data_IF_660488891085
#
_entry.id   IF_660488891085
#
_cell.length_a   1.000
_cell.length_b   1.000
_cell.length_c   1.000
_cell.angle_alpha   90.00
_cell.angle_beta   90.00
_cell.angle_gamma   90.00
#
_symmetry.space_group_name_H-M   'P 1'
#
loop_
_entity.id
_entity.type
_entity.pdbx_description
1 polymer ?
#
# COMPACT_ATOMS: atom_id res chain seq x y z
N UNK A 1 31.07 -17.16 1.42
CA UNK A 1 29.47 -17.51 1.58
C UNK A 1 29.65 -19.14 1.89
N UNK A 2 29.27 -19.32 2.37
CA UNK A 2 28.84 -21.29 2.63
C UNK A 2 28.07 -21.49 2.19
N UNK A 3 28.16 -22.66 0.72
CA UNK A 3 27.14 -22.54 -0.05
C UNK A 3 25.98 -23.16 0.36
N UNK A 4 25.12 -22.14 0.46
CA UNK A 4 23.34 -22.61 0.88
C UNK A 4 22.67 -23.58 -0.05
N UNK A 5 22.99 -24.61 0.77
CA UNK A 5 22.41 -26.36 0.29
C UNK A 5 21.42 -27.13 0.75
N UNK A 6 20.12 -27.97 0.64
CA UNK A 6 19.11 -28.73 1.28
C UNK A 6 18.91 -28.06 2.50
N UNK A 7 18.10 -27.11 2.16
CA UNK A 7 17.39 -25.88 3.64
C UNK A 7 15.99 -26.08 2.93
N UNK A 8 15.08 -25.94 4.14
CA UNK A 8 13.53 -25.35 4.21
C UNK A 8 13.60 -24.00 4.69
N UNK A 9 13.16 -22.83 3.91
CA UNK A 9 12.79 -21.69 4.30
C UNK A 9 11.57 -21.42 4.52
N UNK A 10 10.83 -21.18 5.88
CA UNK A 10 9.37 -21.12 6.21
C UNK A 10 9.33 -19.55 6.59
N UNK A 11 8.21 -19.31 5.56
CA UNK A 11 7.36 -17.56 5.60
C UNK A 11 6.30 -17.08 5.76
N UNK A 12 6.35 -16.28 6.93
CA UNK A 12 5.10 -15.52 7.37
C UNK A 12 4.72 -14.59 7.16
N UNK A 13 3.35 -14.22 6.25
CA UNK A 13 2.93 -13.12 5.80
C UNK A 13 3.76 -12.77 4.24
N UNK A 14 4.05 -13.47 3.78
CA UNK A 14 5.93 -12.96 2.49
C UNK A 14 5.09 -12.28 1.83
N UNK A 15 3.19 -11.95 1.29
CA UNK A 15 2.82 -11.22 0.74
C UNK A 15 3.76 -9.86 0.86
N UNK A 16 3.59 -9.31 1.70
CA UNK A 16 3.98 -7.91 2.90
C UNK A 16 5.48 -7.67 2.24
N UNK A 17 6.49 -8.51 1.95
CA UNK A 17 8.01 -8.07 1.21
C UNK A 17 8.08 -8.84 0.23
N UNK A 18 6.72 -9.98 -0.29
CA UNK A 18 7.44 -10.93 -1.81
C UNK A 18 7.83 -9.83 -3.00
N UNK A 19 7.83 -8.50 -3.55
CA UNK A 19 7.81 -7.48 -4.58
C UNK A 19 9.76 -8.05 -4.90
N UNK A 20 9.66 -8.20 -6.32
CA UNK A 20 11.32 -8.10 -7.13
C UNK A 20 12.12 -7.36 -6.67
N UNK A 21 11.42 -6.26 -5.65
CA UNK A 21 12.57 -5.02 -5.62
C UNK A 21 12.63 -4.77 -4.11
N UNK A 22 11.85 -5.64 -3.30
CA UNK A 22 11.81 -5.47 -1.90
C UNK A 22 13.05 -6.18 -1.39
N UNK A 23 13.62 -6.49 0.33
CA UNK A 23 14.91 -6.73 0.40
C UNK A 23 14.75 -8.53 0.38
N UNK A 24 13.72 -9.06 1.00
CA UNK A 24 13.48 -10.36 0.38
C UNK A 24 14.14 -10.87 -0.83
N UNK A 25 13.44 -10.79 -1.92
CA UNK A 25 14.18 -11.10 -3.44
C UNK A 25 15.41 -10.82 -3.95
N UNK A 26 15.82 -9.40 -2.96
CA UNK A 26 17.48 -9.34 -2.48
C UNK A 26 18.47 -10.23 -2.10
N UNK A 27 18.07 -10.28 -0.81
CA UNK A 27 18.73 -11.57 -0.66
C UNK A 27 18.80 -12.57 -0.72
N UNK A 28 17.75 -13.40 -1.50
CA UNK A 28 17.63 -14.49 -2.32
C UNK A 28 18.46 -14.60 -3.56
N UNK A 29 18.87 -13.16 -3.93
CA UNK A 29 19.79 -13.12 -5.23
C UNK A 29 21.50 -13.23 -4.70
N UNK A 30 21.42 -12.74 -3.66
CA UNK A 30 22.71 -12.30 -2.94
C UNK A 30 23.28 -13.74 -2.76
N UNK A 31 22.06 -14.49 -1.99
CA UNK A 31 22.25 -16.16 -1.63
C UNK A 31 22.62 -17.14 -2.79
N UNK A 32 22.23 -16.82 -3.72
CA UNK A 32 22.21 -17.48 -5.14
C UNK A 32 21.19 -18.32 -5.49
N UNK A 33 19.85 -18.17 -4.56
CA UNK A 33 18.56 -19.13 -4.54
C UNK A 33 17.00 -18.48 -5.13
N UNK A 34 17.26 -17.20 -5.78
CA UNK A 34 16.28 -16.26 -6.54
C UNK A 34 15.42 -17.04 -7.76
N UNK A 35 16.80 -17.95 -8.45
CA UNK A 35 15.51 -18.52 -9.52
C UNK A 35 15.01 -19.99 -8.78
N UNK A 36 14.10 -20.75 -9.86
CA UNK A 36 13.58 -22.11 -9.93
C UNK A 36 14.95 -22.67 -9.77
N UNK A 37 15.69 -22.65 -11.17
CA UNK A 37 16.30 -23.82 -11.14
C UNK A 37 17.43 -24.06 -10.36
N UNK A 38 18.16 -22.87 -9.46
CA UNK A 38 19.36 -23.05 -8.16
C UNK A 38 18.45 -23.70 -7.23
N UNK A 39 16.87 -22.95 -6.79
CA UNK A 39 16.23 -23.67 -5.93
C UNK A 39 16.41 -24.88 -6.02
N UNK A 40 16.02 -26.03 -7.20
CA UNK A 40 16.16 -27.41 -7.59
C UNK A 40 17.30 -27.75 -7.54
N UNK A 41 18.46 -27.10 -7.90
CA UNK A 41 19.95 -27.46 -8.08
C UNK A 41 20.04 -27.85 -6.58
N UNK A 42 20.06 -26.76 -5.49
CA UNK A 42 20.42 -26.78 -4.25
C UNK A 42 19.71 -27.57 -3.20
N UNK A 43 18.12 -27.96 -3.67
CA UNK A 43 17.82 -28.77 -2.68
C UNK A 43 16.70 -27.25 -1.64
N UNK A 44 16.48 -26.80 -2.34
CA UNK A 44 15.68 -25.20 -1.51
C UNK A 44 14.38 -25.76 -1.46
N UNK A 45 13.84 -25.64 -0.08
CA UNK A 45 12.48 -26.11 0.24
C UNK A 45 11.95 -24.95 0.78
N UNK A 46 10.41 -24.20 0.21
CA UNK A 46 10.13 -22.70 0.79
C UNK A 46 8.65 -23.05 1.35
N UNK A 47 8.41 -23.05 2.52
CA UNK A 47 7.08 -22.98 2.78
C UNK A 47 6.33 -21.98 3.45
N UNK A 48 5.37 -21.36 2.41
CA UNK A 48 4.73 -20.03 2.80
C UNK A 48 3.61 -19.78 3.36
N UNK A 49 3.14 -19.30 4.29
CA UNK A 49 1.90 -19.33 4.96
C UNK A 49 1.33 -18.06 5.11
N UNK A 50 -0.38 -17.73 4.58
CA UNK A 50 -0.51 -16.88 4.37
C UNK A 50 -2.16 -16.66 4.76
N UNK A 51 -2.61 -15.58 5.12
CA UNK A 51 -4.10 -15.84 5.19
C UNK A 51 -4.74 -14.69 4.06
N UNK A 52 -3.91 -14.10 3.53
CA UNK A 52 -4.45 -13.27 1.97
C UNK A 52 -2.85 -13.59 1.26
N UNK A 53 -2.87 -14.44 0.52
CA UNK A 53 -1.62 -14.37 -0.14
C UNK A 53 -1.28 -13.64 -1.59
N UNK A 54 -2.38 -13.41 -1.97
CA UNK A 54 -2.44 -12.20 -2.95
C UNK A 54 -1.30 -12.52 -4.40
N UNK A 55 -0.32 -11.50 -4.56
CA UNK A 55 0.03 -12.09 -6.22
C UNK A 55 1.43 -13.49 -6.12
N UNK A 56 1.72 -13.77 -4.43
CA UNK A 56 2.36 -14.94 -3.90
C UNK A 56 2.00 -16.20 -4.05
N UNK A 57 0.47 -16.78 -4.19
CA UNK A 57 -0.32 -17.25 -4.65
C UNK A 57 0.02 -18.02 -6.11
N UNK A 58 -0.52 -16.98 -6.91
CA UNK A 58 -0.13 -17.09 -8.54
C UNK A 58 1.16 -17.36 -8.57
N UNK A 59 1.92 -16.93 -8.83
CA UNK A 59 3.75 -17.03 -8.52
C UNK A 59 3.93 -18.27 -8.23
N UNK A 60 3.57 -19.05 -7.38
CA UNK A 60 3.79 -20.46 -6.51
C UNK A 60 2.74 -21.32 -7.27
N UNK A 61 1.57 -21.13 -7.96
CA UNK A 61 0.81 -21.79 -8.42
C UNK A 61 2.00 -22.03 -10.27
N UNK A 62 2.51 -20.71 -10.68
CA UNK A 62 2.97 -20.59 -12.10
C UNK A 62 3.65 -21.89 -11.96
N UNK A 63 4.16 -22.17 -11.15
CA UNK A 63 5.27 -23.21 -10.70
C UNK A 63 5.15 -24.80 -11.16
N UNK A 64 3.89 -25.15 -11.34
CA UNK A 64 3.30 -26.34 -12.27
C UNK A 64 3.28 -27.47 -10.27
N UNK A 65 2.06 -28.26 -10.73
CA UNK A 65 1.67 -29.02 -9.66
C UNK A 65 3.19 -30.02 -9.28
N UNK A 66 3.69 -30.60 -10.35
CA UNK A 66 5.35 -30.87 -10.03
C UNK A 66 6.26 -30.39 -8.37
N UNK A 67 6.38 -29.00 -8.89
CA UNK A 67 7.36 -28.17 -8.23
C UNK A 67 6.48 -27.58 -6.53
N UNK A 68 5.14 -27.06 -6.82
CA UNK A 68 4.35 -26.42 -5.63
C UNK A 68 3.11 -27.23 -5.61
N UNK A 69 2.58 -26.95 -4.26
CA UNK A 69 1.43 -27.31 -3.79
C UNK A 69 0.70 -26.31 -2.89
N UNK A 70 -0.43 -26.07 -2.88
CA UNK A 70 -1.35 -24.90 -2.53
C UNK A 70 -2.42 -26.07 -1.35
N UNK A 71 -2.01 -25.40 0.08
CA UNK A 71 -2.79 -26.59 0.58
C UNK A 71 -4.02 -25.49 1.83
N UNK A 72 -5.20 -25.51 0.98
CA UNK A 72 -6.24 -24.52 2.04
C UNK A 72 -6.34 -25.21 3.65
N UNK A 73 -6.13 -24.41 4.39
CA UNK A 73 -6.25 -24.57 5.77
C UNK A 73 -7.83 -24.50 6.22
N UNK A 74 -8.78 -25.65 6.73
CA UNK A 74 -10.05 -25.37 7.05
C UNK A 74 -9.82 -25.24 8.68
N UNK A 75 -11.07 -24.07 8.86
CA UNK A 75 -10.98 -24.08 10.26
C UNK A 75 -11.29 -25.47 10.71
N UNK A 76 -11.26 -25.50 12.22
CA UNK A 76 -12.00 -27.04 13.13
C UNK A 76 -13.36 -26.05 13.45
N UNK A 77 -13.90 -27.40 14.51
CA UNK A 77 -15.29 -26.94 14.98
C UNK A 77 -15.15 -25.78 15.53
N UNK A 78 -16.02 -25.26 16.20
CA UNK A 78 -16.23 -23.85 16.94
C UNK A 78 -15.76 -22.50 16.30
N UNK A 79 -15.16 -22.40 15.14
CA UNK A 79 -13.79 -21.33 15.00
C UNK A 79 -14.92 -20.66 14.24
N UNK A 80 -14.91 -19.13 14.82
CA UNK A 80 -15.46 -17.72 14.49
C UNK A 80 -15.02 -17.14 12.90
N UNK A 81 -15.41 -17.62 11.79
CA UNK A 81 -15.57 -16.65 10.75
C UNK A 81 -16.52 -15.81 10.10
N UNK A 82 -16.39 -15.93 9.01
CA UNK A 82 -17.06 -14.44 8.20
C UNK A 82 -18.66 -14.88 8.23
N UNK A 83 -18.93 -16.01 7.91
CA UNK A 83 -20.44 -16.64 8.30
C UNK A 83 -21.16 -16.02 9.76
N UNK A 84 -20.43 -16.49 10.61
CA UNK A 84 -20.58 -16.69 12.05
C UNK A 84 -21.03 -15.12 12.31
N UNK A 85 -19.95 -14.20 11.90
CA UNK A 85 -19.91 -12.74 12.29
C UNK A 85 -21.35 -11.67 11.31
N UNK A 86 -21.08 -12.31 10.45
CA UNK A 86 -22.29 -12.12 9.63
C UNK A 86 -24.01 -12.69 10.03
N UNK A 87 -24.32 -13.77 10.38
CA UNK A 87 -24.99 -14.33 11.10
C UNK A 87 -25.56 -13.45 12.37
N UNK A 88 -24.46 -13.35 13.38
CA UNK A 88 -24.44 -12.28 14.65
C UNK A 88 -25.14 -11.04 13.97
N UNK A 89 -25.01 -10.48 12.76
CA UNK A 89 -24.62 -9.42 12.25
C UNK A 89 -23.82 -8.33 12.94
N UNK A 90 -22.94 -8.60 13.50
CA UNK A 90 -21.51 -7.89 13.64
C UNK A 90 -20.22 -7.22 12.88
N UNK A 91 -21.27 -7.64 11.76
CA UNK A 91 -19.92 -6.80 10.66
C UNK A 91 -20.95 -5.36 10.52
N UNK A 92 -20.61 -4.81 9.94
CA UNK A 92 -21.03 -2.84 9.75
C UNK A 92 -20.32 -2.01 8.80
N UNK A 93 -20.55 -1.57 7.88
CA UNK A 93 -20.05 -0.71 6.85
C UNK A 93 -19.69 0.60 7.45
N UNK A 94 -18.66 0.62 7.17
CA UNK A 94 -17.49 1.75 8.03
C UNK A 94 -17.99 2.73 7.33
N UNK A 95 -17.59 4.41 7.71
CA UNK A 95 -17.83 5.66 7.23
C UNK A 95 -16.79 6.62 7.41
N UNK A 96 -16.49 7.62 6.94
CA UNK A 96 -15.95 8.74 7.22
C UNK A 96 -16.21 9.31 8.52
N UNK A 97 -15.39 9.33 9.79
CA UNK A 97 -15.00 9.60 10.60
C UNK A 97 -14.59 11.20 10.83
N UNK A 98 -13.42 11.77 9.89
CA UNK A 98 -13.25 13.09 10.00
C UNK A 98 -13.78 14.52 9.05
N UNK A 99 -13.48 14.95 9.80
CA UNK A 99 -14.89 16.42 9.26
C UNK A 99 -15.39 16.65 10.31
N UNK A 100 -16.41 17.89 10.22
CA UNK A 100 -17.26 18.80 11.02
C UNK A 100 -18.67 17.64 10.47
N UNK A 101 -18.86 17.78 9.29
CA UNK A 101 -19.74 16.62 8.44
C UNK A 101 -20.26 15.57 8.67
N UNK A 102 -19.19 14.50 9.64
CA UNK A 102 -19.21 13.20 9.44
C UNK A 102 -19.58 13.24 11.05
N UNK A 103 -19.74 14.22 11.69
CA UNK A 103 -20.50 13.92 13.28
C UNK A 103 -21.57 12.99 13.63
N UNK A 104 -22.10 13.08 12.67
CA UNK A 104 -23.50 12.62 12.70
C UNK A 104 -23.24 10.50 12.80
N UNK A 105 -22.05 10.11 12.20
CA UNK A 105 -21.24 8.87 12.05
C UNK A 105 -20.20 8.49 13.69
N UNK A 106 -20.01 9.47 14.23
CA UNK A 106 -19.91 9.08 15.67
C UNK A 106 -20.47 9.14 16.13
N UNK A 107 -21.62 9.87 16.38
CA UNK A 107 -23.40 9.90 17.22
C UNK A 107 -23.64 8.52 16.97
N UNK A 108 -23.73 7.90 15.21
CA UNK A 108 -23.98 6.58 15.30
C UNK A 108 -23.34 5.49 16.42
N UNK A 109 -22.00 5.64 16.12
CA UNK A 109 -20.97 5.00 16.87
C UNK A 109 -21.61 4.75 18.34
N UNK A 110 -21.90 6.34 19.51
CA UNK A 110 -21.87 6.55 20.76
C UNK A 110 -23.58 5.80 20.98
N UNK A 111 -24.42 5.80 20.27
CA UNK A 111 -25.79 5.13 20.42
C UNK A 111 -25.43 3.64 19.89
N UNK A 112 -24.48 3.24 19.60
CA UNK A 112 -24.56 1.67 19.28
C UNK A 112 -24.05 1.26 21.12
N UNK A 113 -22.50 1.97 21.78
CA UNK A 113 -21.99 1.66 22.58
C UNK A 113 -22.85 1.74 23.83
N UNK A 114 -23.99 2.69 23.73
CA UNK A 114 -24.94 2.81 24.67
C UNK A 114 -25.90 1.62 24.93
N UNK A 115 -26.03 0.58 23.85
CA UNK A 115 -27.13 -0.83 23.86
C UNK A 115 -25.67 -1.39 24.73
N UNK A 116 -24.46 -1.68 25.14
CA UNK A 116 -24.10 -2.66 25.98
C UNK A 116 -24.62 -2.29 27.40
N UNK A 117 -24.48 -3.28 28.14
CA UNK A 117 -25.54 -3.72 29.44
C UNK A 117 -24.10 -3.49 30.30
N UNK A 118 -23.28 -3.83 29.70
CA UNK A 118 -21.84 -4.29 30.58
C UNK A 118 -20.66 -3.03 29.91
N UNK A 119 -19.64 -2.47 30.62
CA UNK A 119 -18.74 -1.83 30.26
C UNK A 119 -17.96 -2.34 29.26
N UNK A 120 -17.16 -2.22 28.29
CA UNK A 120 -16.52 -2.58 26.58
C UNK A 120 -15.56 -1.73 26.59
N UNK A 121 -14.90 -2.11 25.90
CA UNK A 121 -13.29 -1.41 25.26
C UNK A 121 -13.84 -1.47 23.74
N UNK A 122 -13.76 -0.28 23.22
CA UNK A 122 -13.98 0.22 21.70
C UNK A 122 -12.56 0.70 21.08
N UNK A 123 -12.72 0.50 20.38
CA UNK A 123 -11.04 0.31 19.29
C UNK A 123 -11.64 0.93 17.86
N UNK A 124 -10.82 2.29 17.96
CA UNK A 124 -11.05 3.43 16.54
C UNK A 124 -10.05 3.21 16.06
N UNK A 125 -9.57 2.86 14.59
CA UNK A 125 -8.32 3.27 13.92
C UNK A 125 -8.34 4.46 13.22
N UNK A 126 -7.56 5.25 13.77
CA UNK A 126 -7.82 6.40 13.01
C UNK A 126 -6.40 7.01 11.50
N UNK A 127 -6.65 8.07 10.81
CA UNK A 127 -5.74 8.32 10.04
C UNK A 127 -4.66 8.94 10.80
N UNK A 128 -3.34 9.75 10.04
CA UNK A 128 -2.34 10.00 10.90
C UNK A 128 -2.63 11.75 10.22
N UNK A 129 -1.98 12.57 11.31
CA UNK A 129 -1.77 13.91 10.77
C UNK A 129 -3.09 14.68 11.16
N UNK A 130 -3.01 15.61 10.89
CA UNK A 130 -4.17 16.89 11.91
C UNK A 130 -5.84 16.14 11.61
N UNK A 131 -6.08 15.02 10.57
CA UNK A 131 -7.28 14.17 11.04
C UNK A 131 -7.42 13.57 12.25
N UNK A 132 -6.45 12.76 13.26
CA UNK A 132 -6.32 12.04 13.89
C UNK A 132 -6.73 13.21 15.02
N UNK A 133 -6.02 14.22 15.37
CA UNK A 133 -6.68 14.96 16.39
C UNK A 133 -7.48 15.60 16.69
N UNK A 134 -8.23 16.39 15.22
CA UNK A 134 -9.42 16.58 14.81
C UNK A 134 -10.54 15.45 15.44
N UNK A 135 -10.46 14.30 14.70
CA UNK A 135 -11.53 12.85 14.96
C UNK A 135 -11.50 12.58 16.60
N UNK A 136 -10.13 13.10 17.27
CA UNK A 136 -10.66 12.75 18.73
C UNK A 136 -10.96 13.96 19.75
N UNK A 137 -10.82 15.53 19.35
CA UNK A 137 -11.87 16.12 19.81
C UNK A 137 -13.38 15.94 19.27
N UNK A 138 -13.49 15.47 18.45
CA UNK A 138 -15.08 15.41 17.92
C UNK A 138 -15.45 14.39 18.81
N UNK A 139 -14.64 13.10 18.79
CA UNK A 139 -15.22 12.21 20.27
C UNK A 139 -15.16 12.78 21.44
N UNK A 140 -14.49 13.07 22.15
CA UNK A 140 -14.34 13.88 23.12
C UNK A 140 -15.56 14.88 23.70
N UNK A 141 -15.95 15.91 22.35
CA UNK A 141 -16.92 16.26 22.16
C UNK A 141 -18.68 16.12 22.36
N UNK A 142 -18.66 14.79 21.94
CA UNK A 142 -19.96 14.03 21.43
C UNK A 142 -20.10 12.89 22.71
N UNK A 143 -19.04 12.69 23.50
CA UNK A 143 -19.00 11.67 24.34
C UNK A 143 -18.65 12.28 25.67
N UNK A 144 -18.05 13.42 25.95
CA UNK A 144 -17.80 14.08 27.09
C UNK A 144 -17.52 13.03 27.76
N UNK A 145 -17.81 13.41 29.27
CA UNK A 145 -16.98 12.36 30.37
C UNK A 145 -18.06 10.79 30.61
N UNK A 146 -18.29 10.29 29.99
CA UNK A 146 -19.52 9.37 29.79
C UNK A 146 -18.46 7.62 29.74
N UNK A 147 -16.88 8.11 29.22
CA UNK A 147 -16.01 7.15 28.48
C UNK A 147 -14.75 7.93 28.91
N UNK A 148 -13.83 6.35 29.10
CA UNK A 148 -12.39 6.82 28.95
C UNK A 148 -11.72 7.01 27.85
N UNK A 149 -10.66 7.95 27.60
CA UNK A 149 -10.19 7.83 26.43
C UNK A 149 -9.23 7.47 26.82
N UNK A 150 -8.47 6.45 25.70
CA UNK A 150 -6.69 6.20 25.74
C UNK A 150 -6.08 6.05 24.44
N UNK A 151 -5.15 6.40 24.18
CA UNK A 151 -4.26 5.82 22.71
C UNK A 151 -3.17 4.85 22.67
N UNK A 152 -3.35 4.36 21.76
CA UNK A 152 -2.08 3.14 21.34
C UNK A 152 -1.48 3.51 20.32
N UNK A 153 -0.21 4.13 20.13
CA UNK A 153 0.28 4.79 19.32
C UNK A 153 1.76 4.07 19.62
N UNK A 154 3.04 4.34 19.22
CA UNK A 154 4.10 3.94 19.17
C UNK A 154 4.94 4.44 20.74
N UNK A 155 4.44 5.45 21.29
CA UNK A 155 5.00 5.85 22.78
C UNK A 155 4.36 5.92 23.63
N UNK A 156 2.99 4.82 23.49
CA UNK A 156 2.42 4.28 24.49
C UNK A 156 2.97 3.47 25.58
N UNK A 157 2.70 3.92 26.62
CA UNK A 157 3.27 2.90 27.60
C UNK A 157 2.92 1.33 27.67
N UNK A 158 2.04 0.79 26.74
CA UNK A 158 1.90 -0.68 27.24
C UNK A 158 2.21 -1.23 25.50
N UNK A 159 3.47 -1.97 25.62
CA UNK A 159 4.00 -2.91 24.74
C UNK A 159 3.03 -3.88 24.33
N UNK A 160 2.18 -4.20 24.59
CA UNK A 160 1.00 -4.96 24.52
C UNK A 160 -0.43 -4.88 25.18
N UNK A 161 -0.99 -3.97 23.78
CA UNK A 161 -2.73 -3.98 24.39
C UNK A 161 -3.28 -4.65 25.11
N UNK A 162 -3.07 -6.17 24.65
CA UNK A 162 -3.76 -7.42 25.54
C UNK A 162 -3.68 -7.43 27.37
N UNK A 163 -2.36 -6.37 27.45
CA UNK A 163 -2.57 -6.17 28.66
C UNK A 163 -3.46 -5.22 29.31
N UNK A 164 -4.01 -4.75 28.90
CA UNK A 164 -5.29 -3.78 28.97
C UNK A 164 -6.53 -4.29 28.55
N UNK A 165 -6.66 -5.08 27.75
CA UNK A 165 -7.88 -5.92 26.70
C UNK A 165 -8.11 -7.02 27.93
N UNK A 166 -7.50 -7.59 28.47
CA UNK A 166 -7.24 -8.84 29.64
C UNK A 166 -8.35 -8.92 30.93
N UNK A 167 -8.68 -7.55 31.31
CA UNK A 167 -9.06 -6.52 32.15
C UNK A 167 -10.51 -6.00 32.23
N UNK A 168 -11.56 -6.58 33.34
CA UNK A 168 -12.79 -5.93 32.49
C UNK A 168 -12.78 -4.35 32.92
N UNK A 169 -13.16 -3.52 31.69
CA UNK A 169 -13.32 -2.25 31.89
C UNK A 169 -14.10 -1.65 33.25
N UNK A 170 -13.78 -0.32 34.20
CA UNK A 170 -14.49 -0.21 34.88
C UNK A 170 -15.57 1.02 34.34
N UNK A 171 -15.55 1.96 33.24
CA UNK A 171 -16.11 2.47 32.10
C UNK A 171 -16.14 2.04 30.95
N UNK A 172 -16.70 2.39 29.82
CA UNK A 172 -16.53 2.19 28.79
C UNK A 172 -15.24 3.65 28.20
N UNK A 173 -14.45 2.27 27.19
CA UNK A 173 -13.28 3.15 27.50
C UNK A 173 -13.02 2.72 25.74
N UNK A 174 -12.34 3.96 25.30
CA UNK A 174 -12.35 4.49 23.57
C UNK A 174 -10.75 4.24 23.87
N UNK A 175 -10.84 3.71 23.21
CA UNK A 175 -8.98 3.39 22.18
C UNK A 175 -8.41 3.62 21.29
N UNK A 176 -8.13 5.38 21.11
CA UNK A 176 -7.43 5.37 19.50
C UNK A 176 -6.37 4.81 19.15
N UNK A 177 -6.40 4.31 17.74
CA UNK A 177 -4.84 3.20 17.33
C UNK A 177 -4.15 4.39 16.04
N UNK A 178 -3.07 4.58 16.17
CA UNK A 178 -2.68 5.33 15.33
C UNK A 178 -0.98 4.35 14.94
N UNK A 179 -1.48 3.91 13.79
CA UNK A 179 -0.55 3.15 13.26
C UNK A 179 0.26 1.73 14.09
N UNK A 180 -0.67 0.86 14.68
CA UNK A 180 -0.06 -0.08 15.42
C UNK A 180 -1.00 -1.14 14.95
N UNK A 181 -0.84 -2.78 15.56
CA UNK A 181 -1.95 -3.58 15.02
C UNK A 181 -2.07 -3.64 13.83
N UNK A 182 -0.61 -3.81 13.34
CA UNK A 182 -0.28 -3.81 11.94
C UNK A 182 -0.08 -4.89 11.56
N UNK A 183 -0.57 -6.45 11.25
CA UNK A 183 0.62 -8.14 10.92
C UNK A 183 0.42 -8.68 12.35
N UNK A 184 0.30 -9.97 12.38
CA UNK A 184 0.01 -10.88 13.21
C UNK A 184 -0.56 -11.12 14.83
N UNK A 185 -1.04 -9.95 15.10
CA UNK A 185 -1.32 -9.62 17.05
C UNK A 185 -2.51 -9.97 17.15
N UNK A 186 -2.95 -11.00 17.66
CA UNK A 186 -4.46 -11.46 18.06
C UNK A 186 -5.13 -9.95 19.56
N UNK A 187 -6.07 -9.93 19.44
CA UNK A 187 -6.84 -9.05 20.46
C UNK A 187 -7.52 -9.89 21.14
N UNK A 188 -7.16 -9.64 22.52
CA UNK A 188 -8.09 -10.62 23.46
C UNK A 188 -9.80 -10.33 23.44
N UNK A 189 -10.75 -10.81 23.26
CA UNK A 189 -12.05 -10.13 22.17
C UNK A 189 -13.39 -10.22 23.58
N UNK A 190 -12.74 -10.86 24.61
CA UNK A 190 -13.83 -10.83 25.62
C UNK A 190 -14.17 -9.40 26.20
N UNK A 191 -14.07 -8.53 26.69
CA UNK A 191 -14.80 -7.34 26.66
C UNK A 191 -14.40 -6.32 25.51
N UNK A 192 -14.77 -6.85 24.67
CA UNK A 192 -14.91 -5.60 23.00
C UNK A 192 -16.23 -5.80 22.74
N UNK A 193 -15.89 -4.25 22.89
CA UNK A 193 -17.68 -3.62 22.19
C UNK A 193 -17.68 -3.38 20.82
N UNK A 194 -16.97 -2.52 20.30
CA UNK A 194 -16.85 -1.78 18.41
C UNK A 194 -15.18 -1.94 18.27
N UNK A 195 -15.22 -2.43 17.26
CA UNK A 195 -14.07 -2.29 16.64
C UNK A 195 -13.70 -1.50 15.12
N UNK A 196 -13.51 -0.15 15.06
CA UNK A 196 -13.93 0.74 14.50
C UNK A 196 -12.50 0.89 13.17
N UNK A 197 -12.32 -0.13 11.87
CA UNK A 197 -11.34 0.28 11.10
C UNK A 197 -11.01 1.77 10.19
N UNK A 198 -9.97 1.97 9.89
CA UNK A 198 -9.99 3.27 9.41
C UNK A 198 -10.46 3.22 8.12
N UNK A 199 -11.38 4.49 7.72
CA UNK A 199 -12.33 4.59 6.73
C UNK A 199 -10.73 4.98 5.49
N UNK A 200 -11.50 4.42 4.56
CA UNK A 200 -10.60 4.05 3.19
C UNK A 200 -11.36 4.58 2.12
N UNK A 201 -11.17 5.76 0.92
CA UNK A 201 -11.63 5.47 -0.21
C UNK A 201 -11.62 4.60 -1.37
N UNK A 202 -10.44 4.50 -1.19
CA UNK A 202 -9.97 3.30 -1.86
C UNK A 202 -8.78 2.40 -1.02
N UNK A 203 -9.83 1.17 -0.71
CA UNK A 203 -9.31 -0.14 0.73
C UNK A 203 -8.36 -0.67 -0.34
N UNK A 204 -7.16 -1.03 0.42
CA UNK A 204 -6.25 -2.30 0.48
C UNK A 204 -7.30 -3.57 0.78
N UNK A 205 -7.88 -4.28 0.21
CA UNK A 205 -8.57 -5.40 0.52
C UNK A 205 -8.01 -6.42 1.26
N UNK A 206 -6.75 -6.72 1.14
CA UNK A 206 -5.77 -7.63 2.20
C UNK A 206 -5.69 -6.63 3.86
N UNK A 207 -5.45 -5.73 3.41
CA UNK A 207 -5.13 -4.80 4.61
C UNK A 207 -6.60 -5.07 5.49
N UNK A 208 -7.71 -4.53 4.90
CA UNK A 208 -9.01 -4.71 5.60
C UNK A 208 -9.37 -5.61 5.68
N UNK A 209 -9.09 -6.83 4.99
CA UNK A 209 -9.77 -8.28 5.71
C UNK A 209 -8.58 -8.85 6.93
N UNK A 210 -7.12 -8.53 6.88
CA UNK A 210 -6.32 -8.77 7.84
C UNK A 210 -6.38 -7.49 9.01
N UNK A 211 -7.75 -7.13 8.97
CA UNK A 211 -7.22 -5.61 10.04
C UNK A 211 -8.32 -5.88 11.14
N UNK A 212 -9.06 -5.12 11.74
CA UNK A 212 -9.75 -5.70 12.65
C UNK A 212 -10.83 -7.11 12.26
N UNK A 213 -11.39 -6.58 11.18
CA UNK A 213 -12.54 -8.14 11.06
C UNK A 213 -11.22 -9.20 10.89
N UNK A 214 -10.73 -9.96 10.29
CA UNK A 214 -9.66 -10.55 10.64
C UNK A 214 -9.15 -11.16 12.36
N UNK A 215 -9.00 -9.76 12.82
CA UNK A 215 -8.66 -10.16 14.14
C UNK A 215 -9.67 -10.71 14.99
N UNK A 216 -11.01 -10.82 14.46
CA UNK A 216 -12.34 -11.23 15.08
C UNK A 216 -12.51 -12.23 14.90
N UNK A 217 -11.79 -13.29 14.25
CA UNK A 217 -11.77 -14.88 13.80
C UNK A 217 -10.69 -15.22 15.01
N UNK A 218 -11.12 -16.60 14.99
CA UNK A 218 -10.91 -17.44 15.80
C UNK A 218 -11.55 -18.36 17.06
N UNK A 219 -11.29 -18.56 18.39
CA UNK A 219 -12.02 -19.44 18.80
C UNK A 219 -12.72 -18.76 20.07
N UNK A 220 -13.21 -17.86 20.02
CA UNK A 220 -13.59 -16.68 21.26
C UNK A 220 -15.14 -16.53 21.53
N UNK A 221 -15.87 -16.69 22.45
CA UNK A 221 -17.33 -16.23 22.87
C UNK A 221 -17.70 -15.07 22.84
N UNK A 222 -17.07 -14.04 22.01
CA UNK A 222 -17.52 -12.69 22.29
C UNK A 222 -18.70 -13.09 21.00
N UNK A 223 -20.40 -12.10 20.92
CA UNK A 223 -20.97 -12.35 19.93
C UNK A 223 -21.33 -11.22 19.64
N UNK A 224 -21.33 -10.08 20.58
CA UNK A 224 -21.80 -8.92 20.71
C UNK A 224 -21.24 -7.96 20.05
N UNK A 225 -20.18 -7.99 19.56
CA UNK A 225 -19.16 -7.22 19.26
C UNK A 225 -18.81 -6.58 18.19
N UNK A 226 -19.45 -5.41 17.69
CA UNK A 226 -19.44 -4.33 16.37
C UNK A 226 -18.20 -4.39 15.67
N UNK A 227 -18.25 -4.70 14.33
CA UNK A 227 -17.19 -4.59 13.74
C UNK A 227 -17.43 -3.50 12.46
N UNK A 228 -17.21 -2.51 12.42
CA UNK A 228 -17.16 -1.29 11.38
C UNK A 228 -16.13 -1.77 10.47
N UNK A 229 -16.00 -2.01 9.48
CA UNK A 229 -14.71 -2.04 8.08
C UNK A 229 -15.75 -1.80 7.12
N UNK A 230 -14.94 -2.32 5.87
CA UNK A 230 -15.49 -2.16 4.53
C UNK A 230 -15.47 -3.48 4.12
N UNK A 231 -17.01 -3.20 4.08
CA UNK A 231 -18.26 -4.77 3.54
C UNK A 231 -17.61 -4.97 2.34
N UNK A 232 -17.18 -4.27 1.08
CA UNK A 232 -17.07 -4.90 -0.07
C UNK A 232 -15.82 -5.53 0.03
N UNK A 233 -14.92 -5.59 0.85
CA UNK A 233 -13.56 -5.93 0.43
C UNK A 233 -13.45 -7.39 1.51
N UNK A 234 -14.76 -7.13 2.36
CA UNK A 234 -15.26 -8.24 3.10
C UNK A 234 -15.85 -9.71 2.66
N UNK A 235 -16.41 -8.70 1.82
CA UNK A 235 -17.50 -9.73 0.53
C UNK A 235 -16.63 -10.24 -0.73
N UNK A 236 -15.61 -9.73 -1.28
CA UNK A 236 -14.66 -9.78 -1.52
C UNK A 236 -13.67 -11.20 -1.06
N UNK A 237 -13.34 -11.29 -0.16
CA UNK A 237 -12.69 -12.09 0.47
C UNK A 237 -13.55 -13.44 0.56
N UNK A 238 -14.61 -13.31 0.90
CA UNK A 238 -15.44 -14.47 0.89
C UNK A 238 -15.20 -15.22 -0.22
N UNK A 239 -15.49 -14.35 -1.81
CA UNK A 239 -15.38 -14.90 -2.72
C UNK A 239 -14.43 -15.43 -3.68
N UNK A 240 -13.01 -15.09 -2.94
CA UNK A 240 -11.71 -15.36 -3.17
C UNK A 240 -12.06 -16.74 -2.52
N UNK A 241 -12.36 -17.45 -1.20
CA UNK A 241 -11.98 -17.63 -0.57
C UNK A 241 -13.06 -19.38 -1.58
N UNK A 242 -14.32 -18.65 -1.80
CA UNK A 242 -15.22 -19.77 -2.07
C UNK A 242 -14.51 -19.99 -3.69
N UNK A 243 -14.18 -19.38 -4.45
CA UNK A 243 -13.07 -19.51 -5.65
C UNK A 243 -12.11 -19.88 -5.94
N UNK A 244 -11.75 -20.19 -4.26
CA UNK A 244 -10.45 -21.10 -4.57
C UNK A 244 -9.13 -20.13 -4.96
N UNK A 245 -9.26 -18.97 -4.65
CA UNK A 245 -8.78 -17.72 -5.37
C UNK A 245 -8.09 -17.74 -6.39
N UNK A 246 -9.09 -18.04 -7.32
CA UNK A 246 -8.75 -17.74 -8.80
C UNK A 246 -9.21 -15.89 -9.23
N UNK A 247 -7.59 -15.76 -8.87
CA UNK A 247 -7.43 -14.13 -9.65
C UNK A 247 -8.33 -13.86 -10.98
N UNK A 248 -8.99 -14.82 -11.86
CA UNK A 248 -9.57 -14.81 -12.86
C UNK A 248 -11.05 -14.15 -12.67
N UNK A 249 -11.73 -14.56 -11.55
CA UNK A 249 -13.30 -14.59 -11.56
C UNK A 249 -13.20 -13.61 -9.87
N UNK A 250 -12.34 -13.34 -9.53
CA UNK A 250 -12.77 -12.25 -8.37
C UNK A 250 -11.57 -10.73 -8.50
N UNK A 251 -12.29 -9.70 -8.90
CA UNK A 251 -11.92 -8.24 -8.21
C UNK A 251 -10.86 -8.22 -6.99
N UNK A 252 -9.72 -8.11 -6.86
CA UNK A 252 -8.60 -7.91 -5.78
C UNK A 252 -8.03 -7.11 -5.88
N UNK A 253 -7.47 -5.78 -4.54
CA UNK A 253 -6.80 -5.05 -4.40
C UNK A 253 -5.70 -4.96 -3.51
N UNK A 254 -4.60 -5.11 -3.67
CA UNK A 254 -3.39 -4.99 -3.00
C UNK A 254 -2.38 -4.35 -2.93
N UNK A 255 -1.59 -4.98 -2.27
CA UNK A 255 0.33 -3.94 -2.26
C UNK A 255 0.69 -5.07 -3.51
N UNK A 256 0.26 -6.08 -3.70
CA UNK A 256 0.64 -7.13 -4.97
C UNK A 256 -0.50 -7.19 -6.09
N UNK A 257 -1.20 -6.75 -5.94
CA UNK A 257 -3.00 -6.99 -6.74
C UNK A 257 -3.46 -5.91 -7.25
N UNK A 258 -3.92 -6.20 -8.72
CA UNK A 258 -4.85 -4.64 -8.85
C UNK A 258 -6.22 -5.30 -9.62
N UNK A 259 -6.97 -5.11 -8.97
CA UNK A 259 -8.81 -5.36 -9.69
C UNK A 259 -8.59 -4.48 -11.17
N UNK A 260 -8.96 -5.35 -12.18
CA UNK A 260 -9.32 -4.96 -13.52
C UNK A 260 -10.50 -5.41 -14.18
N UNK A 261 -11.72 -4.71 -14.03
CA UNK A 261 -12.75 -5.47 -14.16
C UNK A 261 -13.17 -6.57 -13.41
N UNK A 262 -13.68 -7.86 -14.22
CA UNK A 262 -14.03 -9.41 -12.55
C UNK A 262 -13.05 -9.65 -12.13
N UNK A 263 -11.45 -9.06 -12.58
CA UNK A 263 -10.44 -10.38 -12.52
C UNK A 263 -9.49 -9.10 -11.76
N UNK A 264 -8.23 -10.17 -11.68
CA UNK A 264 -6.92 -9.55 -10.64
C UNK A 264 -6.32 -9.63 -11.34
N UNK A 265 -5.20 -8.31 -11.28
CA UNK A 265 -3.73 -8.33 -12.26
C UNK A 265 -2.26 -8.29 -11.23
N UNK A 266 -2.00 -9.45 -11.14
CA UNK A 266 -0.85 -9.75 -10.00
C UNK A 266 0.59 -9.37 -10.47
N UNK A 267 0.95 -8.46 -9.61
CA UNK A 267 2.73 -8.07 -9.79
C UNK A 267 3.46 -8.95 -9.65
N UNK A 268 4.99 -9.47 -10.33
CA UNK A 268 5.71 -9.99 -9.80
C UNK A 268 6.42 -9.90 -8.39
N UNK A 269 6.83 -11.41 -7.99
CA UNK A 269 7.57 -11.89 -6.77
C UNK A 269 8.25 -12.76 -6.77
N UNK A 270 8.75 -12.73 -5.91
CA UNK A 270 10.37 -13.43 -5.53
C UNK A 270 10.14 -14.86 -5.96
N UNK A 271 8.52 -15.67 -6.05
CA UNK A 271 8.72 -16.61 -6.87
C UNK A 271 7.97 -16.45 -8.21
N UNK A 272 8.58 -15.48 -8.94
CA UNK A 272 8.11 -15.54 -10.77
C UNK A 272 9.63 -16.20 -11.11
N UNK A 273 9.55 -16.88 -11.96
CA UNK A 273 10.92 -17.12 -12.99
C UNK A 273 11.23 -15.86 -13.74
N UNK A 274 11.97 -15.14 -12.98
CA UNK A 274 12.49 -14.20 -14.18
C UNK A 274 13.03 -14.92 -15.46
N UNK A 275 12.67 -15.23 -16.27
CA UNK A 275 13.33 -15.62 -17.70
C UNK A 275 13.77 -14.23 -18.23
N UNK A 276 14.93 -14.05 -18.86
CA UNK A 276 15.62 -12.77 -19.11
C UNK A 276 14.78 -11.78 -18.84
N UNK A 277 14.88 -10.76 -17.53
CA UNK A 277 14.72 -9.58 -17.69
C UNK A 277 15.74 -8.52 -18.09
N UNK A 278 15.96 -8.31 -19.00
CA UNK A 278 16.74 -7.12 -19.36
C UNK A 278 17.18 -6.79 -18.37
N UNK A 279 18.69 -7.09 -17.33
CA UNK A 279 19.15 -6.37 -16.49
C UNK A 279 18.81 -4.95 -17.23
N UNK A 280 18.26 -4.21 -16.19
CA UNK A 280 17.85 -2.64 -16.95
C UNK A 280 19.50 -2.25 -16.65
N UNK A 281 20.16 -1.91 -17.12
CA UNK A 281 21.07 -1.72 -17.64
C UNK A 281 21.13 -0.43 -17.53
N UNK A 282 21.14 0.60 -16.39
CA UNK A 282 21.27 2.02 -15.67
C UNK A 282 22.34 3.21 -16.87
N UNK A 283 22.54 2.18 -17.60
CA UNK A 283 23.98 3.17 -18.54
C UNK A 283 22.97 3.04 -19.73
N UNK A 284 22.16 4.08 -19.40
CA UNK A 284 21.13 4.98 -20.58
C UNK A 284 22.02 5.96 -21.19
N UNK A 285 22.60 5.55 -22.57
CA UNK A 285 23.26 6.79 -22.95
C UNK A 285 22.47 7.88 -23.72
N UNK A 286 22.31 9.03 -22.96
CA UNK A 286 21.77 10.43 -23.02
C UNK A 286 22.24 11.79 -24.09
N UNK A 287 21.65 11.55 -24.78
CA UNK A 287 21.62 13.04 -25.92
C UNK A 287 20.68 14.50 -25.05
N UNK A 288 21.94 14.97 -24.58
CA UNK A 288 21.45 16.38 -24.72
C UNK A 288 21.74 17.44 -25.85
N UNK A 289 21.01 17.93 -26.20
CA UNK A 289 20.67 18.68 -27.38
C UNK A 289 20.09 20.63 -26.89
N UNK A 290 20.50 21.38 -27.37
CA UNK A 290 20.05 22.90 -26.95
C UNK A 290 19.57 23.73 -27.84
N UNK A 291 18.48 24.58 -27.34
CA UNK A 291 17.81 25.24 -28.40
C UNK A 291 17.17 26.56 -27.74
N UNK A 292 17.09 27.69 -28.56
CA UNK A 292 16.30 29.02 -28.23
C UNK A 292 15.55 29.34 -27.68
N UNK A 293 14.39 28.34 -28.52
CA UNK A 293 13.16 28.36 -28.42
C UNK A 293 12.08 27.27 -28.14
N UNK A 294 11.55 27.35 -27.74
CA UNK A 294 10.48 25.92 -27.37
C UNK A 294 10.50 25.01 -28.48
N UNK A 295 9.92 25.62 -29.58
CA UNK A 295 9.77 25.47 -31.02
C UNK A 295 10.48 24.42 -31.69
N UNK A 296 11.82 25.03 -31.46
CA UNK A 296 13.14 24.30 -32.23
C UNK A 296 13.51 23.27 -31.06
N UNK A 297 13.00 23.21 -29.90
CA UNK A 297 13.18 21.70 -29.54
C UNK A 297 12.40 20.92 -29.40
N UNK A 298 11.23 21.44 -30.00
CA UNK A 298 9.94 20.36 -30.31
C UNK A 298 9.92 19.91 -31.89
N UNK A 299 10.22 20.45 -32.76
CA UNK A 299 10.78 20.07 -34.11
C UNK A 299 11.85 19.13 -34.03
N UNK A 300 13.14 19.14 -33.03
CA UNK A 300 13.81 18.15 -32.81
C UNK A 300 13.38 16.76 -32.62
N UNK A 301 12.54 16.56 -31.23
CA UNK A 301 12.24 15.86 -31.11
C UNK A 301 10.81 15.06 -31.98
N UNK A 302 10.48 15.74 -32.88
CA UNK A 302 9.33 15.06 -33.70
C UNK A 302 10.53 14.55 -35.09
N UNK A 303 11.67 15.05 -35.32
CA UNK A 303 12.98 14.62 -35.93
C UNK A 303 13.28 13.41 -35.65
N UNK A 304 13.64 13.21 -34.31
CA UNK A 304 14.49 12.26 -33.76
C UNK A 304 13.11 11.38 -33.12
N UNK A 305 12.35 11.59 -33.04
CA UNK A 305 10.94 10.30 -31.99
C UNK A 305 9.93 10.58 -33.08
N UNK A 306 9.58 9.96 -34.17
CA UNK A 306 8.69 10.28 -35.07
C UNK A 306 7.44 9.27 -34.59
N UNK A 307 6.25 10.05 -34.64
CA UNK A 307 5.06 9.78 -33.97
C UNK A 307 4.67 9.88 -32.70
N UNK A 308 5.26 10.98 -31.98
CA UNK A 308 5.42 11.30 -30.95
C UNK A 308 4.83 12.98 -30.64
N UNK A 309 4.01 13.39 -30.11
CA UNK A 309 3.09 14.66 -30.22
C UNK A 309 4.36 15.89 -28.94
N UNK A 310 5.58 16.54 -29.00
CA UNK A 310 5.91 17.13 -28.18
C UNK A 310 5.16 18.48 -27.99
N UNK A 311 4.86 19.12 -26.66
CA UNK A 311 3.91 20.13 -26.73
C UNK A 311 2.69 19.97 -26.64
N UNK A 312 2.12 18.60 -26.30
CA UNK A 312 0.64 18.71 -26.04
C UNK A 312 -0.10 19.49 -24.49
N UNK A 313 -1.00 19.33 -23.73
CA UNK A 313 -1.70 20.02 -22.58
C UNK A 313 -0.89 19.27 -21.54
N UNK A 314 0.05 18.85 -21.57
CA UNK A 314 0.98 18.45 -20.33
C UNK A 314 2.28 19.17 -20.13
N UNK A 315 2.24 19.58 -21.67
CA UNK A 315 3.98 20.44 -21.90
C UNK A 315 4.35 21.48 -21.67
N UNK A 316 5.37 22.06 -20.85
CA UNK A 316 6.03 22.58 -19.94
C UNK A 316 5.73 24.26 -20.30
N UNK A 317 5.36 24.45 -21.36
CA UNK A 317 4.88 25.65 -22.00
C UNK A 317 3.81 25.91 -21.38
N UNK A 318 2.76 25.29 -20.84
CA UNK A 318 1.72 25.10 -20.59
C UNK A 318 1.23 25.68 -19.20
N UNK A 319 2.57 25.05 -18.45
CA UNK A 319 2.35 25.07 -16.91
C UNK A 319 2.42 26.75 -16.48
N UNK A 320 1.96 26.91 -15.36
CA UNK A 320 2.09 28.25 -14.81
C UNK A 320 3.46 28.83 -14.41
N UNK A 321 3.80 29.84 -14.58
CA UNK A 321 5.45 30.57 -14.35
C UNK A 321 5.31 30.90 -13.08
N UNK A 322 6.12 31.00 -12.17
CA UNK A 322 6.25 32.14 -10.84
C UNK A 322 6.01 33.24 -10.65
N UNK A 323 5.93 33.87 -10.36
CA UNK A 323 5.05 35.11 -9.43
C UNK A 323 6.63 36.01 -10.48
N UNK A 324 7.88 35.71 -10.67
CA UNK A 324 8.90 36.18 -11.16
C UNK A 324 8.80 35.97 -13.01
N UNK A 325 8.19 35.12 -13.25
CA UNK A 325 7.77 34.45 -14.90
C UNK A 325 8.86 33.53 -15.45
N UNK A 326 9.70 32.74 -14.42
CA UNK A 326 10.49 31.42 -14.78
C UNK A 326 9.38 30.48 -14.87
N UNK A 327 9.85 29.67 -15.34
CA UNK A 327 9.09 28.21 -15.34
C UNK A 327 10.15 27.28 -14.55
N UNK A 328 9.34 26.25 -13.79
CA UNK A 328 10.01 25.40 -13.07
C UNK A 328 9.80 24.11 -13.31
N UNK A 329 11.40 23.42 -13.55
CA UNK A 329 11.66 21.99 -13.83
C UNK A 329 11.29 21.06 -12.43
N UNK A 330 10.55 20.08 -12.42
CA UNK A 330 10.52 19.31 -11.17
C UNK A 330 11.90 18.42 -11.18
N UNK A 331 12.70 18.25 -10.19
CA UNK A 331 13.74 17.33 -9.58
C UNK A 331 13.15 16.51 -9.02
N UNK A 332 13.29 15.00 -9.71
CA UNK A 332 13.30 13.77 -8.39
C UNK A 332 14.86 13.61 -7.60
N UNK A 333 14.54 14.77 -6.85
CA UNK A 333 16.29 14.02 -5.89
C UNK A 333 15.79 12.43 -5.08
N UNK A 334 17.30 11.70 -5.09
CA UNK A 334 16.72 10.18 -4.55
C UNK A 334 15.84 10.34 -2.94
N UNK A 335 14.89 9.82 -3.48
CA UNK A 335 14.38 9.18 -2.28
C UNK A 335 14.15 10.03 -0.36
N UNK A 336 13.45 10.84 -0.55
CA UNK A 336 12.51 11.18 0.58
C UNK A 336 12.19 12.71 0.75
N UNK A 337 11.87 13.47 -0.41
CA UNK A 337 11.78 14.82 -0.48
C UNK A 337 10.41 15.24 -1.86
N UNK A 338 9.51 15.57 -1.11
CA UNK A 338 8.50 16.10 -1.86
C UNK A 338 9.27 16.46 -3.93
N UNK A 339 8.40 16.75 -4.62
CA UNK A 339 8.64 17.32 -6.22
C UNK A 339 9.10 18.96 -5.84
N UNK A 340 10.82 19.15 -5.44
CA UNK A 340 11.09 20.32 -5.45
C UNK A 340 10.84 20.53 -6.84
N UNK A 341 10.37 22.25 -6.95
CA UNK A 341 10.22 22.87 -8.09
C UNK A 341 11.24 23.49 -7.57
N UNK A 342 12.42 24.02 -8.71
CA UNK A 342 13.63 24.32 -9.18
C UNK A 342 13.72 25.09 -10.59
N UNK A 343 14.38 26.31 -10.88
CA UNK A 343 14.84 26.95 -11.90
C UNK A 343 15.86 26.29 -12.18
N UNK A 344 16.39 26.46 -13.11
CA UNK A 344 17.91 24.84 -13.34
C UNK A 344 18.77 25.89 -14.71
N UNK A 345 19.82 25.86 -14.04
CA UNK A 345 21.21 26.71 -15.21
C UNK A 345 21.51 25.58 -16.47
N UNK A 346 21.86 25.56 -16.79
CA UNK A 346 22.90 24.93 -18.28
C UNK A 346 23.49 23.65 -17.41
N UNK A 347 24.23 23.62 -16.27
CA UNK A 347 24.89 22.73 -15.34
C UNK A 347 24.02 21.69 -14.68
N UNK A 348 23.43 22.16 -14.39
CA UNK A 348 22.35 21.26 -13.66
C UNK A 348 21.53 20.74 -14.55
N UNK A 349 21.08 21.22 -15.81
CA UNK A 349 20.55 20.69 -16.66
C UNK A 349 20.94 19.22 -17.13
N UNK A 350 22.39 19.22 -17.52
CA UNK A 350 23.00 18.56 -17.81
C UNK A 350 23.56 17.28 -16.75
N UNK A 351 23.00 17.18 -15.51
CA UNK A 351 22.98 16.32 -14.58
C UNK A 351 21.98 15.60 -14.44
N UNK A 352 20.69 16.08 -15.27
CA UNK A 352 19.56 15.70 -15.40
C UNK A 352 19.13 13.99 -15.61
N UNK A 353 19.00 13.50 -14.96
CA UNK A 353 18.80 11.81 -15.50
C UNK A 353 17.42 11.46 -15.59
N UNK A 354 16.40 12.97 -15.57
CA UNK A 354 15.40 12.68 -15.09
C UNK A 354 14.46 12.12 -15.72
N UNK A 355 14.00 10.62 -15.08
CA UNK A 355 12.73 9.35 -15.13
C UNK A 355 12.33 9.61 -16.35
N UNK A 356 13.20 9.21 -17.55
CA UNK A 356 13.57 8.99 -18.83
C UNK A 356 13.22 7.56 -19.02
N UNK A 357 12.34 6.79 -19.69
CA UNK A 357 12.02 5.32 -19.81
C UNK A 357 11.24 4.92 -21.35
N UNK A 358 11.61 3.45 -21.59
CA UNK A 358 10.95 3.23 -22.92
C UNK A 358 10.11 4.10 -23.30
N UNK A 359 8.89 4.00 -22.03
CA UNK A 359 7.56 4.34 -22.42
C UNK A 359 8.06 5.95 -22.13
N UNK A 360 8.32 6.67 -22.00
CA UNK A 360 8.79 7.95 -21.90
C UNK A 360 10.20 8.15 -22.29
N UNK A 361 10.65 8.42 -23.95
CA UNK A 361 11.95 8.58 -24.21
C UNK A 361 12.57 9.48 -24.27
N UNK A 362 11.66 10.98 -23.61
CA UNK A 362 12.20 11.94 -24.18
C UNK A 362 11.96 13.04 -23.43
N UNK A 363 12.62 14.13 -22.78
CA UNK A 363 12.12 15.45 -22.32
C UNK A 363 12.30 17.02 -22.83
N UNK A 364 11.63 17.45 -22.88
CA UNK A 364 12.02 19.38 -22.88
C UNK A 364 11.92 19.84 -21.55
N UNK A 365 12.93 20.45 -21.26
CA UNK A 365 13.22 21.16 -19.54
C UNK A 365 13.51 22.49 -20.35
N UNK A 366 13.23 23.31 -19.44
CA UNK A 366 14.03 24.89 -19.45
C UNK A 366 14.86 24.84 -18.95
N UNK A 367 16.14 25.92 -19.02
CA UNK A 367 16.72 26.10 -17.95
C UNK A 367 17.38 27.43 -18.62
N UNK A 368 18.34 28.17 -17.29
CA UNK A 368 17.97 29.68 -17.97
C UNK A 368 19.74 29.93 -18.07
N UNK A 369 20.37 30.47 -18.77
CA UNK A 369 21.98 31.28 -18.42
C UNK A 369 22.20 31.77 -17.00
N UNK A 370 21.69 32.68 -16.92
CA UNK A 370 21.22 32.90 -15.74
C UNK A 370 19.93 33.73 -14.92
N UNK A 371 20.00 32.59 -13.37
CA UNK A 371 18.94 32.12 -12.87
C UNK A 371 18.27 33.25 -12.48
N UNK A 372 18.71 34.32 -12.14
CA UNK A 372 17.93 35.82 -12.02
C UNK A 372 17.51 36.70 -13.15
N UNK A 373 17.60 36.37 -14.30
CA UNK A 373 17.20 36.71 -15.61
C UNK A 373 16.36 35.60 -16.38
N UNK A 374 14.57 36.04 -16.16
CA UNK A 374 14.15 35.35 -16.68
C UNK A 374 14.30 35.17 -18.59
N UNK A 375 14.74 36.45 -19.32
CA UNK A 375 14.82 36.41 -20.66
C UNK A 375 16.01 35.49 -20.84
N UNK A 376 16.87 35.22 -19.95
CA UNK A 376 17.76 34.11 -20.35
C UNK A 376 17.67 32.88 -21.19
N UNK A 377 16.31 32.18 -20.59
CA UNK A 377 15.32 31.07 -20.85
C UNK A 377 16.01 31.03 -21.87
N UNK A 378 16.22 29.28 -22.49
CA UNK A 378 16.41 28.65 -23.30
C UNK A 378 16.19 26.70 -22.75
N UNK A 379 16.11 26.11 -24.10
CA UNK A 379 15.49 24.93 -23.92
C UNK A 379 16.61 23.60 -24.07
N UNK A 380 16.47 22.23 -23.20
CA UNK A 380 17.43 21.94 -23.43
C UNK A 380 16.45 19.98 -23.57
N UNK A 381 16.77 19.08 -24.63
CA UNK A 381 16.16 17.53 -24.43
C UNK A 381 17.16 17.14 -24.17
N UNK A 382 16.28 15.79 -23.74
CA UNK A 382 17.24 14.66 -23.11
C UNK A 382 16.20 13.87 -23.77
N UNK A 383 17.06 12.94 -24.33
CA UNK A 383 16.62 11.55 -25.65
C UNK A 383 17.13 10.48 -25.12
N UNK A 384 16.45 9.54 -24.75
CA UNK A 384 17.07 7.73 -24.76
C UNK A 384 17.82 7.68 -26.09
N UNK A 385 18.54 7.07 -26.42
CA UNK A 385 19.21 6.66 -27.76
C UNK A 385 18.74 5.12 -27.96
N UNK A 386 18.41 4.29 -26.64
CA UNK A 386 18.01 3.34 -27.13
C UNK A 386 16.55 2.76 -27.69
N UNK A 387 15.79 4.19 -27.98
CA UNK A 387 14.23 3.85 -28.10
C UNK A 387 13.90 4.15 -29.95
#
# INVERSE_FOLDING_TARGET
MEDISNIMICLDEPQLASRIDQKLAKLMKDCGIFTKEERLKRDIKMVEVSATPNATLKSVRDWGEEYSNVLPVAPAEGHVGYKTLKRNNQIRQFKNLVGPENENNIREIKHEMQKYKSNRYHLIRLKTGEDYYETIGTFKRIFGNDVEYTEYIQESQWKDINDLLKKKPSIHTIIFIKEKLRCAKSIHMKYMGILYERFSPSPDDSVIVQGFFGRCHGYHTNFDCIIYTNMESVEKCQDMYEKSFDYNQVPWTSNTTKARGNKTICKQTFNNELINQPVKDNNVEYQHDYFDTFEEACKHIKKEIPGRRPGGENGIINKEKNSHGFYYSTLRTNKMQKDLKTILNKEEFEKENGGISEKHPYRIIPYYLDKSDNTTIKWGTLINKRV
#
